data_IF_447647560617
#
_entry.id   IF_447647560617
#
_cell.length_a   1.000
_cell.length_b   1.000
_cell.length_c   1.000
_cell.angle_alpha   90.00
_cell.angle_beta   90.00
_cell.angle_gamma   90.00
#
_symmetry.space_group_name_H-M   'P 1'
#
loop_
_entity.id
_entity.type
_entity.pdbx_description
1 polymer ?
#
# COMPACT_ATOMS: atom_id res chain seq x y z
N UNK A 1 13.61 -24.43 9.61
CA UNK A 1 12.80 -23.15 9.03
C UNK A 1 12.25 -22.65 10.55
N UNK A 2 12.52 -21.10 11.18
CA UNK A 2 11.91 -21.47 12.35
C UNK A 2 10.52 -20.14 11.92
N UNK A 3 9.45 -20.48 12.98
CA UNK A 3 7.71 -19.81 12.70
C UNK A 3 7.85 -19.19 14.57
N UNK A 4 7.72 -18.04 14.66
CA UNK A 4 7.34 -17.28 15.62
C UNK A 4 6.40 -16.69 15.62
N UNK A 5 4.99 -17.27 16.73
CA UNK A 5 4.43 -16.64 17.46
C UNK A 5 5.02 -15.80 18.72
N UNK A 6 4.41 -14.49 18.86
CA UNK A 6 4.54 -13.85 20.09
C UNK A 6 3.23 -12.77 20.39
N UNK A 7 2.93 -12.87 21.76
CA UNK A 7 1.83 -12.15 21.76
C UNK A 7 1.98 -10.42 22.08
N UNK A 8 3.78 -10.00 22.17
CA UNK A 8 4.08 -8.76 22.47
C UNK A 8 5.76 -8.71 22.47
N UNK A 9 6.11 -7.81 21.85
CA UNK A 9 7.57 -7.79 21.34
C UNK A 9 7.55 -6.15 21.35
N UNK A 10 9.07 -5.84 22.02
CA UNK A 10 9.18 -4.25 21.89
C UNK A 10 10.41 -4.55 20.85
N UNK A 11 11.39 -5.27 20.34
CA UNK A 11 12.23 -4.82 19.77
C UNK A 11 12.31 -6.23 18.83
N UNK A 12 12.21 -6.24 17.98
CA UNK A 12 12.81 -8.13 16.85
C UNK A 12 13.62 -7.55 15.52
N UNK A 13 14.29 -8.21 15.27
CA UNK A 13 15.30 -8.35 14.68
C UNK A 13 15.98 -9.48 14.26
N UNK A 14 15.68 -9.73 13.08
CA UNK A 14 15.84 -11.47 12.27
C UNK A 14 15.81 -10.90 11.00
N UNK A 15 17.09 -12.00 10.31
CA UNK A 15 17.87 -12.05 9.18
C UNK A 15 16.44 -12.93 8.54
N UNK A 16 16.36 -14.25 8.35
CA UNK A 16 15.75 -15.02 7.55
C UNK A 16 14.43 -15.72 8.48
N UNK A 17 13.20 -15.65 8.26
CA UNK A 17 12.16 -16.51 8.59
C UNK A 17 11.30 -16.96 7.60
N UNK A 18 10.53 -18.09 8.57
CA UNK A 18 9.56 -18.75 7.63
C UNK A 18 8.13 -18.28 7.78
N UNK A 19 7.40 -17.79 8.98
CA UNK A 19 6.41 -17.11 9.23
C UNK A 19 6.74 -15.97 11.01
N UNK A 20 6.10 -15.10 10.57
CA UNK A 20 5.87 -14.13 11.96
C UNK A 20 4.54 -13.89 12.04
N UNK A 21 3.86 -14.33 13.36
CA UNK A 21 2.53 -13.89 13.89
C UNK A 21 2.55 -13.12 14.90
N UNK A 22 2.23 -12.09 15.16
CA UNK A 22 2.49 -11.35 16.06
C UNK A 22 0.90 -10.13 16.92
N UNK A 23 0.80 -10.11 17.97
CA UNK A 23 -0.54 -9.18 18.20
C UNK A 23 -0.16 -7.80 18.57
N UNK A 24 0.53 -7.83 19.47
CA UNK A 24 1.52 -6.21 19.06
C UNK A 24 2.89 -6.09 19.27
N UNK A 25 3.31 -5.35 18.44
CA UNK A 25 4.66 -5.62 17.80
C UNK A 25 5.20 -3.85 17.52
N UNK A 26 5.78 -3.70 18.75
CA UNK A 26 6.41 -1.70 17.83
C UNK A 26 8.11 -2.02 17.38
N UNK A 27 8.79 -2.26 17.41
CA UNK A 27 9.72 -2.12 16.27
C UNK A 27 10.06 -3.35 16.04
N UNK A 28 10.14 -4.14 14.42
CA UNK A 28 10.43 -4.86 13.72
C UNK A 28 11.45 -4.39 12.60
N UNK A 29 12.53 -5.20 12.67
CA UNK A 29 13.34 -5.21 11.29
C UNK A 29 13.47 -6.37 10.79
N UNK A 30 12.85 -6.79 10.02
CA UNK A 30 13.32 -7.97 8.95
C UNK A 30 13.95 -7.92 7.51
N UNK A 31 14.79 -8.65 7.18
CA UNK A 31 15.30 -8.67 6.11
C UNK A 31 14.32 -9.38 5.13
N UNK A 32 13.92 -10.72 5.59
CA UNK A 32 12.56 -11.94 4.58
C UNK A 32 12.08 -12.70 5.43
N UNK A 33 10.70 -12.19 5.17
CA UNK A 33 9.65 -13.42 5.46
C UNK A 33 9.08 -13.66 4.92
N UNK A 34 8.43 -15.36 4.77
CA UNK A 34 7.56 -15.80 3.68
C UNK A 34 6.12 -14.84 4.34
N UNK A 35 5.78 -15.37 5.66
CA UNK A 35 4.47 -15.26 5.66
C UNK A 35 4.78 -13.82 7.14
N UNK A 36 4.04 -12.78 7.11
CA UNK A 36 3.41 -12.14 8.37
C UNK A 36 2.29 -12.04 8.44
N UNK A 37 2.03 -11.87 9.94
CA UNK A 37 0.44 -11.86 9.92
C UNK A 37 0.93 -10.56 11.65
N UNK A 38 0.08 -9.82 11.27
CA UNK A 38 0.16 -8.93 12.70
C UNK A 38 -1.10 -8.02 12.80
N UNK A 39 -1.44 -7.75 14.24
CA UNK A 39 -2.62 -7.24 14.37
C UNK A 39 -2.38 -5.75 14.62
N UNK A 40 -1.23 -5.27 15.55
CA UNK A 40 -1.11 -4.26 16.00
C UNK A 40 0.48 -3.64 15.86
N UNK A 41 0.83 -2.84 14.85
CA UNK A 41 1.98 -3.01 14.71
C UNK A 41 2.30 -1.36 14.38
N UNK A 42 3.62 -1.19 14.90
CA UNK A 42 4.15 -0.06 15.31
C UNK A 42 5.04 1.10 13.82
N UNK A 43 5.99 0.40 13.98
CA UNK A 43 6.96 0.70 12.97
C UNK A 43 7.63 -0.75 12.74
N UNK A 44 7.84 -1.07 11.07
CA UNK A 44 7.91 -2.29 10.49
C UNK A 44 8.85 -1.42 8.92
N UNK A 45 10.14 -2.22 9.22
CA UNK A 45 11.07 -2.03 8.03
C UNK A 45 11.18 -3.26 7.19
N UNK A 46 10.59 -3.63 6.22
CA UNK A 46 11.35 -4.88 5.70
C UNK A 46 12.12 -5.10 3.89
N UNK A 47 13.07 -5.56 3.78
CA UNK A 47 13.47 -5.31 2.59
C UNK A 47 12.68 -6.63 1.52
N UNK A 48 12.23 -7.73 1.83
CA UNK A 48 11.65 -8.53 1.38
C UNK A 48 10.72 -9.56 2.09
N UNK A 49 8.89 -9.32 1.63
CA UNK A 49 8.03 -10.09 2.12
C UNK A 49 7.47 -10.65 0.86
N UNK A 50 6.70 -11.92 1.11
CA UNK A 50 5.70 -12.15 -0.11
C UNK A 50 4.64 -12.19 0.63
N UNK A 51 3.93 -12.51 1.68
CA UNK A 51 2.49 -12.08 1.93
C UNK A 51 2.52 -11.59 3.37
N UNK A 52 1.79 -10.21 3.63
CA UNK A 52 1.95 -9.27 4.27
C UNK A 52 0.17 -9.25 4.89
N UNK A 53 0.10 -9.75 6.41
CA UNK A 53 -1.39 -9.56 6.64
C UNK A 53 -1.45 -8.66 7.56
N UNK A 54 -2.16 -7.60 7.67
CA UNK A 54 -2.17 -6.77 9.09
C UNK A 54 -3.65 -6.24 9.46
N UNK A 55 -3.72 -5.87 10.57
CA UNK A 55 -4.53 -5.14 10.46
C UNK A 55 -4.96 -3.63 10.81
N UNK A 56 -3.99 -2.98 11.63
CA UNK A 56 -3.52 -1.83 12.29
C UNK A 56 -2.17 -1.77 12.16
N UNK A 57 -1.78 -1.03 11.44
CA UNK A 57 -0.51 -0.15 10.80
C UNK A 57 0.05 1.08 11.14
N UNK A 58 0.83 1.33 11.82
CA UNK A 58 1.15 2.66 12.12
C UNK A 58 1.92 3.13 10.68
N UNK A 59 3.26 2.29 10.91
CA UNK A 59 4.28 2.71 9.53
C UNK A 59 4.98 1.43 9.30
N UNK A 60 5.30 1.66 7.99
CA UNK A 60 6.29 0.29 7.06
C UNK A 60 6.51 1.37 6.06
N UNK A 61 8.03 0.92 5.88
CA UNK A 61 9.02 1.11 4.81
C UNK A 61 9.73 -0.22 4.46
N UNK A 62 8.99 -0.73 2.99
CA UNK A 62 9.12 -2.11 2.10
C UNK A 62 9.86 -2.01 0.97
N UNK A 63 10.78 -2.71 0.76
CA UNK A 63 11.55 -2.55 -0.40
C UNK A 63 11.24 -3.16 -1.46
N UNK A 64 10.76 -4.20 -1.89
CA UNK A 64 10.45 -5.76 -2.25
C UNK A 64 9.27 -6.26 -1.92
N UNK A 65 8.17 -6.28 -1.76
CA UNK A 65 6.78 -6.56 -1.02
C UNK A 65 6.11 -7.09 -2.41
N UNK A 66 5.74 -8.45 -2.10
CA UNK A 66 4.98 -9.31 -3.36
C UNK A 66 3.23 -8.63 -2.93
N UNK A 67 2.79 -9.38 -1.64
CA UNK A 67 1.40 -8.84 -1.68
C UNK A 67 1.29 -8.62 0.32
N UNK A 68 0.47 -7.38 0.14
CA UNK A 68 -0.18 -6.64 1.48
C UNK A 68 -1.58 -6.59 1.70
N UNK A 69 -1.79 -6.69 2.41
CA UNK A 69 -3.24 -6.53 2.88
C UNK A 69 -3.70 -6.30 4.26
N UNK A 70 -3.94 -5.02 4.55
CA UNK A 70 -4.08 -4.45 5.38
C UNK A 70 -5.25 -3.47 5.95
N UNK A 71 -6.19 -3.59 7.06
CA UNK A 71 -7.38 -2.97 7.24
C UNK A 71 -6.86 -1.51 7.20
N UNK A 72 -6.36 -1.22 8.06
CA UNK A 72 -5.27 0.40 8.23
C UNK A 72 -4.06 0.43 8.14
N UNK A 73 -3.53 1.67 7.79
CA UNK A 73 -2.36 2.10 7.46
C UNK A 73 -2.23 3.42 7.62
N UNK A 74 -1.36 3.73 8.39
CA UNK A 74 -1.12 5.62 8.47
C UNK A 74 0.06 6.07 7.76
N UNK A 75 0.92 5.28 8.01
CA UNK A 75 2.54 5.46 6.31
C UNK A 75 2.91 4.49 5.98
N UNK A 76 2.94 4.42 4.85
CA UNK A 76 3.47 3.25 3.85
C UNK A 76 4.33 3.85 2.74
N UNK A 77 5.55 3.62 2.79
CA UNK A 77 6.98 3.60 1.95
C UNK A 77 7.44 2.67 1.73
N UNK A 78 6.78 2.27 -0.21
CA UNK A 78 7.33 1.19 -0.66
C UNK A 78 8.38 1.45 -2.06
N UNK A 79 9.18 0.96 -2.74
CA UNK A 79 9.77 0.43 -3.21
C UNK A 79 8.43 -0.42 -4.40
N UNK A 80 9.30 -1.79 -4.75
CA UNK A 80 8.66 -2.27 -5.34
C UNK A 80 7.52 -3.21 -4.99
N UNK A 81 6.69 -3.41 -5.02
CA UNK A 81 4.89 -4.01 -5.26
C UNK A 81 4.46 -4.20 -6.16
N UNK A 82 4.20 -6.30 -5.93
CA UNK A 82 3.10 -6.79 -6.89
C UNK A 82 1.44 -6.47 -6.45
N UNK A 83 1.36 -6.64 -5.35
CA UNK A 83 -0.05 -5.98 -4.95
C UNK A 83 -0.57 -5.33 -3.65
N UNK A 84 -1.03 -4.48 -3.03
CA UNK A 84 -1.32 -3.73 -1.80
C UNK A 84 -2.94 -3.36 -2.02
N UNK A 85 -3.50 -4.15 -1.27
CA UNK A 85 -5.31 -3.93 -0.82
C UNK A 85 -5.38 -3.49 0.75
N UNK A 86 -5.88 -2.35 0.96
CA UNK A 86 -6.43 -1.25 1.93
C UNK A 86 -7.58 -1.17 2.10
N UNK A 87 -8.07 -1.22 3.48
CA UNK A 87 -9.61 -0.59 3.71
C UNK A 87 -9.39 1.51 4.29
N UNK A 88 -8.76 1.59 4.89
CA UNK A 88 -8.14 2.73 5.05
C UNK A 88 -6.34 3.53 4.74
N UNK A 89 -6.09 4.29 3.96
CA UNK A 89 -4.99 4.22 4.11
C UNK A 89 -4.69 5.67 3.89
N UNK A 90 -3.88 6.34 4.67
CA UNK A 90 -3.72 7.79 5.14
C UNK A 90 -2.53 8.47 4.17
N UNK A 91 -1.36 7.85 4.32
CA UNK A 91 -0.43 8.24 3.06
C UNK A 91 0.46 7.39 3.09
N UNK A 92 0.72 7.14 1.48
CA UNK A 92 1.28 5.77 0.35
C UNK A 92 1.87 7.01 -0.32
N UNK A 93 2.81 6.56 -0.57
CA UNK A 93 4.66 7.01 -1.13
C UNK A 93 4.91 5.27 -1.62
N UNK A 94 4.80 4.73 -3.22
CA UNK A 94 5.11 4.05 -4.09
C UNK A 94 5.80 4.41 -5.35
N UNK A 95 7.41 3.81 -5.54
CA UNK A 95 7.59 3.97 -6.64
C UNK A 95 6.86 2.99 -7.57
N UNK A 96 6.44 1.63 -7.44
CA UNK A 96 5.77 1.06 -8.49
C UNK A 96 5.08 -0.17 -7.33
N UNK A 97 3.72 -0.05 -7.92
CA UNK A 97 2.72 -1.33 -8.07
C UNK A 97 1.93 -1.89 -9.03
N UNK A 98 2.02 -3.51 -9.25
CA UNK A 98 1.12 -3.61 -10.28
C UNK A 98 -0.58 -3.74 -9.87
N UNK A 99 -0.91 -3.59 -8.62
CA UNK A 99 -2.31 -3.71 -8.38
C UNK A 99 -2.52 -3.34 -7.27
N UNK A 100 -2.91 -2.19 -7.13
CA UNK A 100 -3.60 -0.93 -5.98
C UNK A 100 -5.18 -1.21 -5.43
N UNK A 101 -5.51 -1.60 -4.88
CA UNK A 101 -7.18 -1.58 -4.33
C UNK A 101 -7.04 -0.27 -2.88
N UNK A 102 -8.07 0.15 -2.83
CA UNK A 102 -8.32 0.84 -1.77
C UNK A 102 -9.45 1.56 -1.86
N UNK A 103 -10.18 1.05 -0.21
CA UNK A 103 -11.53 1.87 -0.05
C UNK A 103 -11.57 3.33 0.74
N UNK A 104 -10.55 3.77 1.28
CA UNK A 104 -10.92 5.04 1.73
C UNK A 104 -9.13 5.24 1.54
N UNK A 105 -8.70 6.56 0.72
CA UNK A 105 -7.11 6.87 -0.11
C UNK A 105 -7.20 8.39 0.58
N UNK A 106 -6.81 8.99 1.28
CA UNK A 106 -6.41 10.60 1.91
C UNK A 106 -5.05 10.62 1.07
N UNK A 107 -3.78 10.68 0.54
CA UNK A 107 -2.61 10.82 0.73
C UNK A 107 -1.86 9.85 -0.19
N UNK A 108 -2.30 9.89 -1.77
CA UNK A 108 -1.35 8.96 -2.28
C UNK A 108 -0.26 9.23 -3.73
N UNK A 109 0.84 9.46 -3.02
CA UNK A 109 1.93 9.70 -4.37
C UNK A 109 2.52 8.29 -5.36
N UNK A 110 1.92 7.74 -6.16
CA UNK A 110 2.82 6.42 -7.06
C UNK A 110 3.37 6.76 -8.03
N UNK A 111 4.50 6.56 -8.50
CA UNK A 111 5.17 6.40 -9.89
C UNK A 111 4.45 6.21 -10.65
N UNK A 112 4.49 4.49 -10.76
CA UNK A 112 3.62 3.70 -12.21
C UNK A 112 2.67 2.91 -10.98
N UNK A 113 1.60 2.50 -11.93
CA UNK A 113 0.75 1.82 -11.31
C UNK A 113 0.13 1.37 -12.19
N UNK A 114 -0.28 -0.13 -12.64
CA UNK A 114 -0.94 -0.62 -13.75
C UNK A 114 -2.41 -0.50 -13.35
N UNK A 115 -3.02 -1.28 -12.46
CA UNK A 115 -4.27 -1.09 -12.01
C UNK A 115 -4.20 -0.64 -10.38
N UNK A 116 -5.53 1.12 -10.82
CA UNK A 116 -5.36 1.86 -9.39
C UNK A 116 -6.97 1.72 -9.41
N UNK A 117 -7.60 1.14 -8.43
CA UNK A 117 -8.76 1.30 -7.83
C UNK A 117 -9.06 1.52 -6.49
N UNK A 118 -9.99 2.69 -6.92
CA UNK A 118 -10.28 3.34 -5.51
C UNK A 118 -12.01 3.65 -5.71
N UNK A 119 -12.03 3.48 -4.33
CA UNK A 119 -13.43 4.17 -3.58
C UNK A 119 -13.86 5.36 -3.35
N UNK A 120 -12.81 5.91 -2.29
CA UNK A 120 -12.94 6.89 -2.12
C UNK A 120 -11.67 7.79 -2.24
N UNK A 121 -11.02 9.19 -2.42
CA UNK A 121 -9.85 9.37 -2.70
C UNK A 121 -9.68 10.49 -2.89
N UNK A 122 -8.78 11.24 -1.41
CA UNK A 122 -9.16 12.42 -1.68
C UNK A 122 -8.10 13.13 -2.19
N UNK A 123 -6.70 13.44 -2.06
CA UNK A 123 -5.52 13.39 -2.82
C UNK A 123 -4.79 12.24 -3.02
N UNK A 124 -4.42 12.49 -5.01
CA UNK A 124 -4.07 11.20 -5.47
C UNK A 124 -2.80 11.81 -6.28
N UNK A 125 -1.79 11.98 -6.50
CA UNK A 125 -0.32 11.94 -7.34
C UNK A 125 -0.16 11.03 -8.17
N UNK A 126 -0.30 10.78 -9.17
CA UNK A 126 -0.18 9.69 -10.13
C UNK A 126 0.79 10.18 -11.43
N UNK A 127 2.15 9.32 -11.41
CA UNK A 127 2.49 9.49 -13.09
C UNK A 127 2.49 8.94 -13.65
N UNK A 128 2.36 7.56 -13.48
CA UNK A 128 1.94 6.85 -14.90
C UNK A 128 0.80 5.59 -14.22
N UNK A 129 -0.27 5.45 -14.85
CA UNK A 129 -1.14 4.52 -14.66
C UNK A 129 -1.89 4.30 -15.93
N UNK A 130 -2.16 2.70 -16.38
CA UNK A 130 -2.74 1.99 -17.05
C UNK A 130 -4.40 2.22 -17.31
N UNK A 131 -4.74 1.61 -15.78
CA UNK A 131 -5.85 1.94 -15.42
C UNK A 131 -6.18 2.72 -14.45
N UNK A 132 -7.26 3.82 -13.90
CA UNK A 132 -7.59 3.96 -12.89
C UNK A 132 -8.74 4.28 -13.06
N UNK A 133 -9.62 3.61 -11.97
CA UNK A 133 -11.01 3.72 -11.47
C UNK A 133 -11.23 4.35 -10.14
N UNK A 134 -11.96 4.80 -9.95
CA UNK A 134 -12.45 5.98 -8.94
C UNK A 134 -14.30 6.46 -8.93
N UNK A 135 -14.52 5.43 -7.78
CA UNK A 135 -15.80 5.98 -7.04
C UNK A 135 -16.08 7.35 -6.85
N UNK A 136 -15.45 8.03 -5.86
CA UNK A 136 -15.13 9.83 -5.54
C UNK A 136 -13.29 9.88 -4.89
N UNK A 137 -13.83 11.18 -6.23
CA UNK A 137 -12.85 11.85 -6.07
C UNK A 137 -12.58 13.08 -5.97
N UNK A 138 -11.98 13.51 -4.76
CA UNK A 138 -11.75 15.20 -4.58
C UNK A 138 -10.52 15.93 -5.31
N UNK A 139 -9.12 15.66 -5.42
CA UNK A 139 -8.40 16.27 -5.92
C UNK A 139 -7.39 14.89 -6.04
N UNK A 140 -7.71 14.99 -7.73
CA UNK A 140 -6.50 14.09 -8.37
C UNK A 140 -5.71 14.83 -9.41
N UNK A 141 -4.09 14.53 -9.63
CA UNK A 141 -3.63 14.96 -10.38
C UNK A 141 -2.61 13.79 -11.21
N UNK A 142 -2.53 13.38 -12.33
CA UNK A 142 -2.30 12.51 -12.94
C UNK A 142 -1.29 12.98 -14.63
N UNK A 143 -0.20 12.50 -13.80
CA UNK A 143 0.58 13.26 -15.65
C UNK A 143 0.31 12.15 -16.72
N UNK A 144 0.38 10.81 -17.00
CA UNK A 144 -0.48 9.78 -17.87
C UNK A 144 -1.20 8.60 -17.56
N UNK A 145 -2.14 8.90 -18.38
CA UNK A 145 -3.12 7.65 -17.99
C UNK A 145 -3.89 7.50 -19.18
N UNK A 146 -3.51 6.07 -19.34
CA UNK A 146 -4.43 4.78 -20.78
C UNK A 146 -5.90 5.50 -20.57
N UNK A 147 -6.79 4.88 -19.38
CA UNK A 147 -7.84 4.64 -19.17
C UNK A 147 -8.29 5.15 -17.61
N UNK A 148 -8.84 6.09 -17.77
CA UNK A 148 -9.78 6.96 -16.58
C UNK A 148 -11.33 6.90 -16.41
N UNK A 149 -11.31 6.11 -15.44
CA UNK A 149 -13.00 5.97 -15.15
C UNK A 149 -13.44 6.72 -13.78
N UNK A 150 -14.11 7.53 -13.80
CA UNK A 150 -14.51 8.58 -12.43
C UNK A 150 -16.00 8.46 -12.30
N UNK A 151 -16.56 8.43 -11.25
CA UNK A 151 -18.09 8.43 -11.09
C UNK A 151 -18.23 9.78 -10.77
N UNK A 152 -18.02 10.63 -9.65
CA UNK A 152 -17.86 11.59 -9.12
C UNK A 152 -16.61 12.68 -8.93
N UNK A 153 -16.38 13.93 -9.46
CA UNK A 153 -15.50 14.36 -9.70
C UNK A 153 -15.29 15.84 -9.23
N UNK A 154 -14.12 15.94 -8.29
CA UNK A 154 -14.31 17.94 -7.33
C UNK A 154 -13.48 18.30 -8.25
N UNK A 155 -11.60 18.00 -8.44
CA UNK A 155 -10.63 18.57 -9.40
C UNK A 155 -9.91 17.49 -9.62
N UNK A 156 -9.75 17.51 -10.98
CA UNK A 156 -8.98 16.66 -11.61
C UNK A 156 -8.01 17.59 -12.33
N UNK A 157 -6.68 17.05 -12.59
CA UNK A 157 -5.23 17.76 -13.10
C UNK A 157 -4.73 16.34 -14.15
N UNK A 158 -4.99 16.34 -15.75
CA UNK A 158 -4.05 15.18 -16.28
C UNK A 158 -3.45 15.82 -17.29
N UNK A 159 -2.38 15.34 -17.33
CA UNK A 159 -1.34 16.02 -18.75
C UNK A 159 -1.75 15.06 -19.83
N UNK A 160 -1.69 13.99 -19.77
CA UNK A 160 -1.56 12.96 -20.94
C UNK A 160 -3.09 11.67 -20.53
N UNK A 161 -4.25 11.88 -21.09
CA UNK A 161 -5.36 11.08 -21.31
C UNK A 161 -5.83 9.97 -22.85
N UNK A 162 -5.58 8.86 -22.86
CA UNK A 162 -6.00 8.31 -24.22
C UNK A 162 -7.41 8.27 -24.02
N UNK A 163 -7.81 7.56 -22.91
CA UNK A 163 -10.11 7.90 -22.58
C UNK A 163 -10.13 8.24 -21.60
N UNK A 164 -10.84 9.18 -21.37
CA UNK A 164 -11.09 9.57 -20.18
C UNK A 164 -13.13 9.61 -19.98
N UNK A 165 -13.40 8.73 -18.40
CA UNK A 165 -14.66 8.78 -18.92
C UNK A 165 -15.07 9.22 -17.28
N UNK A 166 -16.05 10.18 -17.22
CA UNK A 166 -15.95 10.88 -15.59
C UNK A 166 -17.54 11.68 -15.42
#
# INVERSE_FOLDING_TARGET
LYSICVTSVSLFLVYTLYSICGYTLYSICVTSVSLFLGYTLYSICVTGVSLFLGYTLYSICGYTLYSICVTSVSLFLGYTLYSICGYTLYSICVTSVSLFLGYTLYSICVTGVSLFLGYTLYSICVTSVSLLLGYTLYSICVTSVSLFLGYTLYSICVTSVSLFLG
#
